data_IF_606778426077
#
_entry.id   IF_606778426077
#
_cell.length_a   1.000
_cell.length_b   1.000
_cell.length_c   1.000
_cell.angle_alpha   90.00
_cell.angle_beta   90.00
_cell.angle_gamma   90.00
#
_symmetry.space_group_name_H-M   'P 1'
#
loop_
_entity.id
_entity.type
_entity.pdbx_description
1 polymer ?
#
# COMPACT_ATOMS: atom_id res chain seq x y z
N UNK A 1 -22.55 24.44 -14.10
CA UNK A 1 -21.47 23.86 -13.14
C UNK A 1 -20.58 25.50 -12.78
N UNK A 2 -20.74 26.12 -12.01
CA UNK A 2 -19.71 27.11 -12.15
C UNK A 2 -18.08 25.97 -11.94
N UNK A 3 -17.31 26.81 -12.53
CA UNK A 3 -15.80 26.00 -12.10
C UNK A 3 -15.45 26.73 -11.43
N UNK A 4 -14.96 26.53 -10.06
CA UNK A 4 -14.54 27.05 -9.38
C UNK A 4 -12.85 26.90 -9.47
N UNK A 5 -12.12 27.83 -10.55
CA UNK A 5 -10.65 27.61 -11.31
C UNK A 5 -9.38 28.13 -10.29
N UNK A 6 -10.27 29.03 -9.65
CA UNK A 6 -8.65 29.50 -9.20
C UNK A 6 -9.05 29.58 -7.33
N UNK A 7 -7.55 29.98 -6.62
CA UNK A 7 -7.66 30.23 -5.25
C UNK A 7 -8.77 31.12 -4.10
N UNK A 8 -8.97 32.03 -5.29
CA UNK A 8 -10.14 32.73 -4.84
C UNK A 8 -11.21 31.79 -4.28
N UNK A 9 -11.64 30.62 -4.86
CA UNK A 9 -12.70 30.09 -4.50
C UNK A 9 -12.41 29.33 -2.49
N UNK A 10 -10.96 29.39 -1.98
CA UNK A 10 -10.42 28.97 -0.92
C UNK A 10 -10.16 30.09 0.07
N UNK A 11 -10.39 31.47 -0.74
CA UNK A 11 -10.17 32.89 0.70
C UNK A 11 -11.33 32.29 1.70
N UNK A 12 -10.62 33.21 3.06
CA UNK A 12 -11.59 32.73 3.92
C UNK A 12 -12.96 34.26 4.10
N UNK A 13 -12.95 34.75 3.34
CA UNK A 13 -13.97 35.90 2.66
C UNK A 13 -14.88 35.73 1.91
N UNK A 14 -14.51 34.24 1.34
CA UNK A 14 -15.58 33.39 0.48
C UNK A 14 -16.92 32.91 1.04
N UNK A 15 -18.09 33.46 1.60
CA UNK A 15 -18.51 32.95 2.25
C UNK A 15 -20.06 31.73 1.35
N UNK A 16 -20.15 31.86 0.05
CA UNK A 16 -20.37 30.95 -0.74
C UNK A 16 -19.60 29.91 -1.17
N UNK A 17 -18.59 29.75 -1.21
CA UNK A 17 -16.90 29.16 -0.78
C UNK A 17 -16.90 28.06 0.15
N UNK A 18 -17.18 28.98 1.45
CA UNK A 18 -17.07 28.59 2.57
C UNK A 18 -18.29 27.53 3.03
N UNK A 19 -19.76 27.45 2.70
CA UNK A 19 -21.05 27.37 2.54
C UNK A 19 -20.88 25.60 1.95
N UNK A 20 -19.81 25.80 0.44
CA UNK A 20 -19.91 24.97 -0.13
C UNK A 20 -19.39 23.93 0.00
N UNK A 21 -17.77 24.34 0.78
CA UNK A 21 -16.74 23.63 1.35
C UNK A 21 -17.11 22.62 2.79
N UNK A 22 -18.26 23.72 3.45
CA UNK A 22 -19.04 22.81 4.50
C UNK A 22 -20.02 21.58 4.35
N UNK A 23 -21.02 22.04 3.05
CA UNK A 23 -21.57 20.76 2.90
C UNK A 23 -20.90 19.57 1.88
N UNK A 24 -20.03 19.97 1.50
CA UNK A 24 -18.86 18.41 0.72
C UNK A 24 -18.65 17.98 1.76
N UNK A 25 -17.82 18.47 3.15
CA UNK A 25 -17.57 17.80 4.29
C UNK A 25 -18.83 16.97 4.75
N UNK A 26 -19.89 17.31 5.14
CA UNK A 26 -20.93 17.08 5.83
C UNK A 26 -21.57 15.95 4.78
N UNK A 27 -21.47 15.37 3.63
CA UNK A 27 -21.42 14.88 2.81
C UNK A 27 -20.77 13.65 3.14
N UNK A 28 -19.25 13.84 2.87
CA UNK A 28 -18.68 12.99 3.12
C UNK A 28 -18.57 12.15 4.03
N UNK A 29 -18.81 12.97 5.50
CA UNK A 29 -19.13 12.46 6.65
C UNK A 29 -20.40 11.53 6.58
N UNK A 30 -21.45 11.46 5.91
CA UNK A 30 -22.50 10.66 6.12
C UNK A 30 -21.82 8.86 5.07
N UNK A 31 -21.02 9.80 4.07
CA UNK A 31 -20.65 8.59 3.37
C UNK A 31 -19.47 7.39 4.69
N UNK A 32 -18.92 8.09 5.44
CA UNK A 32 -17.80 7.62 6.13
C UNK A 32 -19.03 7.03 7.02
N UNK A 33 -20.11 7.20 7.56
CA UNK A 33 -20.59 6.59 8.75
C UNK A 33 -21.62 5.40 7.43
N UNK A 34 -21.91 5.37 6.61
CA UNK A 34 -22.73 4.36 5.45
C UNK A 34 -21.61 3.24 5.60
N UNK A 35 -20.27 3.43 5.29
CA UNK A 35 -19.30 2.97 5.33
C UNK A 35 -19.28 1.95 6.79
N UNK A 36 -18.76 2.44 8.03
CA UNK A 36 -18.72 1.82 8.73
C UNK A 36 -19.79 1.72 10.05
N UNK A 37 -21.36 1.68 9.13
CA UNK A 37 -22.38 1.02 10.01
C UNK A 37 -22.58 0.15 9.17
N UNK A 38 -22.82 0.18 7.44
CA UNK A 38 -23.62 -0.72 7.02
C UNK A 38 -22.63 -1.53 5.89
N UNK A 39 -21.84 -0.82 5.80
CA UNK A 39 -20.75 -1.94 4.55
C UNK A 39 -19.73 -2.91 5.13
N UNK A 40 -19.85 -2.75 6.53
CA UNK A 40 -18.50 -3.79 7.14
C UNK A 40 -17.26 -3.29 7.17
N UNK A 41 -16.96 -2.02 6.56
CA UNK A 41 -15.65 -1.18 6.76
C UNK A 41 -15.34 -0.84 8.62
N UNK A 42 -13.86 -1.04 8.73
CA UNK A 42 -13.20 -0.48 9.91
C UNK A 42 -12.65 0.06 10.13
N UNK A 43 -12.14 0.90 8.88
CA UNK A 43 -11.47 2.39 9.36
C UNK A 43 -11.94 3.10 8.06
N UNK A 44 -12.24 4.43 8.62
CA UNK A 44 -12.51 5.50 7.50
C UNK A 44 -11.29 6.59 7.38
N UNK A 45 -10.52 6.86 6.35
CA UNK A 45 -9.41 7.97 6.42
C UNK A 45 -10.82 9.36 5.66
N UNK A 46 -10.84 10.25 6.67
CA UNK A 46 -11.54 11.10 6.31
C UNK A 46 -10.10 12.37 5.83
N UNK A 47 -9.94 12.63 4.26
CA UNK A 47 -9.08 13.40 3.55
C UNK A 47 -9.65 15.12 3.43
N UNK A 48 -9.00 15.89 4.01
CA UNK A 48 -9.42 16.99 4.06
C UNK A 48 -8.47 18.26 5.08
N UNK A 49 -8.13 19.28 4.49
CA UNK A 49 -7.40 20.44 4.89
C UNK A 49 -7.70 20.08 6.93
N UNK A 50 -8.87 19.78 7.26
CA UNK A 50 -9.02 19.88 8.62
C UNK A 50 -8.09 20.71 9.35
N UNK A 51 -7.45 22.30 9.05
CA UNK A 51 -6.85 22.85 9.47
C UNK A 51 -7.00 23.86 10.98
N UNK A 52 -9.01 24.14 10.93
CA UNK A 52 -9.12 24.75 12.33
C UNK A 52 -9.65 23.50 13.76
N UNK A 53 -9.91 24.14 14.73
CA UNK A 53 -10.08 23.47 15.75
C UNK A 53 -11.36 23.15 15.36
N UNK A 54 -12.09 23.92 15.06
CA UNK A 54 -14.00 24.32 14.81
C UNK A 54 -14.34 23.47 14.11
N UNK A 55 -13.27 23.08 12.76
CA UNK A 55 -13.57 22.09 12.22
C UNK A 55 -13.04 20.72 12.67
N UNK A 56 -11.77 20.39 13.29
CA UNK A 56 -11.92 18.67 14.41
C UNK A 56 -12.83 18.53 15.33
N UNK A 57 -13.26 19.71 16.18
CA UNK A 57 -14.54 19.55 17.13
C UNK A 57 -15.81 18.76 16.52
N UNK A 58 -16.20 19.54 15.03
CA UNK A 58 -17.23 19.13 14.29
C UNK A 58 -17.06 16.93 14.00
N UNK A 59 -15.77 17.05 13.74
CA UNK A 59 -14.92 15.42 13.03
C UNK A 59 -15.50 14.80 14.37
N UNK A 60 -14.80 15.40 15.89
CA UNK A 60 -14.80 14.38 17.32
C UNK A 60 -16.51 14.28 17.29
N UNK A 61 -17.10 15.13 17.49
CA UNK A 61 -18.69 15.38 17.58
C UNK A 61 -19.13 14.14 16.83
N UNK A 62 -19.05 14.37 15.75
CA UNK A 62 -19.74 13.24 14.38
C UNK A 62 -18.95 11.80 14.86
N UNK A 63 -18.11 11.67 15.14
CA UNK A 63 -17.48 10.45 15.88
C UNK A 63 -18.01 9.92 17.31
N UNK A 64 -18.32 10.57 17.81
CA UNK A 64 -19.04 10.31 19.22
C UNK A 64 -20.20 9.89 19.03
N UNK A 65 -20.55 10.74 18.54
CA UNK A 65 -22.41 10.57 18.29
C UNK A 65 -22.81 9.11 17.55
N UNK A 66 -21.73 8.56 16.71
CA UNK A 66 -21.68 7.20 16.18
C UNK A 66 -21.04 6.20 16.61
N UNK A 67 -20.20 6.50 18.00
CA UNK A 67 -19.69 5.31 18.72
C UNK A 67 -18.27 5.13 17.69
N UNK A 68 -17.61 6.00 17.25
CA UNK A 68 -16.54 6.12 16.37
C UNK A 68 -15.45 6.43 17.61
N UNK A 69 -13.77 6.03 16.97
CA UNK A 69 -12.31 6.48 17.81
C UNK A 69 -12.25 7.55 16.67
N UNK A 70 -11.43 8.31 16.96
CA UNK A 70 -10.90 9.49 16.20
C UNK A 70 -8.91 9.58 16.45
N UNK A 71 -8.54 9.15 15.13
CA UNK A 71 -7.20 9.21 15.07
C UNK A 71 -6.48 10.16 14.36
N UNK A 72 -5.95 11.22 14.57
CA UNK A 72 -5.55 12.65 13.70
C UNK A 72 -3.77 12.62 13.16
N UNK A 73 -4.05 12.42 11.79
CA UNK A 73 -2.73 12.12 11.34
C UNK A 73 -2.17 13.76 10.86
N UNK A 74 -1.30 14.58 11.34
CA UNK A 74 -0.90 16.12 10.77
C UNK A 74 0.37 15.64 10.39
N UNK A 75 0.11 16.46 9.11
CA UNK A 75 1.92 16.60 8.02
C UNK A 75 2.47 17.86 7.83
N UNK A 76 3.03 18.11 8.94
CA UNK A 76 3.85 19.70 8.97
C UNK A 76 5.23 19.37 8.02
N UNK A 77 5.53 20.78 7.01
CA UNK A 77 6.32 20.74 6.09
C UNK A 77 6.60 22.03 5.81
N UNK A 78 7.74 22.79 6.49
CA UNK A 78 8.06 24.36 6.42
C UNK A 78 9.03 24.53 5.53
N UNK A 79 9.55 23.36 4.89
CA UNK A 79 10.78 23.45 3.63
C UNK A 79 10.06 23.78 2.48
N UNK A 80 10.30 25.08 2.07
CA UNK A 80 10.26 25.32 0.74
C UNK A 80 10.09 25.06 -0.88
N UNK A 81 11.45 24.12 -0.80
CA UNK A 81 11.82 23.26 -1.86
C UNK A 81 10.99 22.23 -1.91
N UNK A 82 10.94 21.38 -1.01
CA UNK A 82 10.08 20.56 -1.03
C UNK A 82 8.24 20.95 -0.73
N UNK A 83 7.87 21.95 -0.89
CA UNK A 83 6.78 22.14 -1.25
C UNK A 83 6.15 22.29 -2.20
N UNK A 84 7.73 22.94 -3.24
CA UNK A 84 7.58 23.20 -4.70
C UNK A 84 7.92 21.95 -5.77
N UNK A 85 8.36 21.09 -5.20
CA UNK A 85 8.61 19.53 -5.40
C UNK A 85 7.14 18.71 -5.56
N UNK A 86 6.58 18.92 -4.61
CA UNK A 86 5.34 18.30 -4.38
C UNK A 86 4.23 19.13 -5.23
N UNK A 87 4.21 20.39 -5.03
CA UNK A 87 3.42 21.34 -6.31
C UNK A 87 3.81 20.74 -7.93
N UNK A 88 5.05 20.70 -7.96
CA UNK A 88 5.29 20.27 -9.57
C UNK A 88 5.31 18.45 -9.66
N UNK A 89 5.12 17.53 -9.04
CA UNK A 89 4.75 16.17 -9.19
C UNK A 89 3.42 16.06 -9.10
N UNK A 90 2.87 16.58 -8.22
CA UNK A 90 1.59 15.61 -7.94
C UNK A 90 0.12 16.74 -8.67
N UNK A 91 0.86 17.94 -8.57
CA UNK A 91 -0.55 18.90 -8.66
C UNK A 91 -0.83 19.56 -10.07
N UNK A 92 0.03 19.45 -11.01
CA UNK A 92 -0.19 19.41 -12.34
C UNK A 92 -0.47 18.50 -12.91
N UNK A 93 -0.59 17.63 -12.81
CA UNK A 93 -1.36 16.83 -13.19
C UNK A 93 -2.70 16.64 -12.21
N UNK A 94 -3.34 17.36 -11.69
CA UNK A 94 -4.54 17.07 -11.19
C UNK A 94 -5.97 17.88 -12.56
N UNK A 95 -6.94 17.66 -12.08
CA UNK A 95 -8.06 18.32 -13.01
C UNK A 95 -7.68 19.70 -12.82
N UNK A 96 -7.85 20.08 -11.76
CA UNK A 96 -8.34 22.06 -11.29
C UNK A 96 -6.82 22.65 -12.11
N UNK A 97 -5.56 22.01 -12.68
CA UNK A 97 -4.53 22.98 -13.61
C UNK A 97 -4.71 22.10 -15.15
N UNK A 98 -5.82 21.75 -15.40
CA UNK A 98 -5.82 20.96 -16.74
C UNK A 98 -5.36 21.96 -18.12
N UNK A 99 -6.05 23.37 -17.68
CA UNK A 99 -5.67 24.32 -18.25
C UNK A 99 -4.98 25.25 -18.11
N UNK A 100 -3.80 25.39 -16.95
CA UNK A 100 -2.81 26.19 -16.35
C UNK A 100 -1.60 25.68 -17.09
N UNK A 101 -0.37 26.51 -17.50
CA UNK A 101 0.32 26.29 -17.57
C UNK A 101 1.65 25.61 -15.93
N UNK A 102 2.82 25.04 -15.89
CA UNK A 102 3.36 24.85 -14.63
C UNK A 102 3.09 26.21 -13.90
N UNK A 103 3.81 27.65 -14.26
CA UNK A 103 4.47 28.50 -13.54
C UNK A 103 3.06 29.04 -13.08
N UNK A 104 2.16 29.34 -13.90
CA UNK A 104 0.43 29.73 -13.19
C UNK A 104 0.18 28.77 -12.55
N UNK A 105 0.28 27.38 -12.65
CA UNK A 105 -0.72 26.38 -12.02
C UNK A 105 0.49 26.54 -10.06
N UNK A 106 1.57 26.63 -10.26
CA UNK A 106 2.47 26.85 -9.05
C UNK A 106 1.89 28.02 -8.42
N UNK A 107 1.95 29.46 -9.24
CA UNK A 107 1.79 30.42 -8.40
C UNK A 107 -0.16 30.88 -7.64
N UNK A 108 -0.72 30.16 -8.71
CA UNK A 108 -2.49 29.74 -7.76
C UNK A 108 -2.42 28.79 -6.74
N UNK A 109 -1.41 28.03 -7.00
CA UNK A 109 -1.18 26.79 -5.45
C UNK A 109 -0.31 27.31 -4.12
N UNK A 110 0.42 28.19 -4.69
CA UNK A 110 1.02 29.06 -3.56
C UNK A 110 0.14 29.95 -2.61
N UNK A 111 -0.72 30.59 -3.94
CA UNK A 111 -2.18 31.76 -2.98
C UNK A 111 -3.28 30.87 -2.44
N UNK A 112 -3.27 29.73 -2.87
CA UNK A 112 -3.96 28.74 -2.04
C UNK A 112 -3.48 28.11 -0.67
N UNK A 113 -2.29 27.68 -0.68
CA UNK A 113 -1.47 27.72 0.13
C UNK A 113 -2.08 29.08 1.74
N UNK A 114 -1.50 30.27 1.01
CA UNK A 114 -1.38 31.27 1.63
C UNK A 114 -3.42 31.45 2.01
N UNK A 115 -4.58 31.12 1.55
CA UNK A 115 -5.35 30.87 2.60
C UNK A 115 -5.30 30.32 3.44
N UNK A 116 -4.91 29.41 3.56
CA UNK A 116 -5.36 28.61 4.85
C UNK A 116 -4.42 28.99 5.62
N UNK A 117 -3.00 29.36 5.63
CA UNK A 117 -2.03 29.78 6.64
C UNK A 117 -2.92 30.95 7.36
N UNK A 118 -3.50 31.64 7.43
CA UNK A 118 -4.10 32.63 8.18
C UNK A 118 -5.14 31.94 8.94
N UNK A 119 -5.35 30.91 9.00
CA UNK A 119 -6.40 30.26 10.04
C UNK A 119 -6.26 29.03 10.12
N UNK A 120 -4.80 28.78 10.43
CA UNK A 120 -4.22 27.64 10.70
C UNK A 120 -4.02 27.26 12.08
N UNK A 121 -4.73 26.60 12.56
CA UNK A 121 -4.65 26.04 13.94
C UNK A 121 -3.67 24.29 14.04
N UNK A 122 -2.42 24.45 14.39
CA UNK A 122 -1.88 23.04 14.42
C UNK A 122 -2.17 22.10 15.68
N UNK A 123 -1.68 20.93 15.51
CA UNK A 123 -2.09 20.64 16.85
C UNK A 123 -1.16 21.06 17.67
N UNK A 124 -1.75 20.96 18.67
CA UNK A 124 -0.55 21.46 20.36
C UNK A 124 -1.15 20.41 21.44
N UNK A 125 0.24 20.38 21.60
CA UNK A 125 0.19 19.61 23.05
C UNK A 125 -0.62 19.81 24.40
N UNK A 126 -0.47 20.90 24.51
CA UNK A 126 -1.40 21.07 25.66
C UNK A 126 -2.59 21.48 25.44
N UNK A 127 -3.21 22.37 24.38
CA UNK A 127 -4.90 22.45 23.76
C UNK A 127 -5.41 21.32 23.68
N UNK A 128 -4.60 20.11 22.54
CA UNK A 128 -5.17 18.91 21.94
C UNK A 128 -4.71 18.27 22.97
N UNK A 129 -4.17 18.22 24.14
CA UNK A 129 -3.80 16.75 24.78
C UNK A 129 -4.50 15.47 25.39
N UNK A 130 -5.62 15.61 24.99
CA UNK A 130 -6.77 14.77 25.40
C UNK A 130 -6.95 13.78 24.33
N UNK A 131 -6.58 14.51 22.84
CA UNK A 131 -6.82 14.00 21.75
C UNK A 131 -5.60 12.42 21.17
N UNK A 132 -5.98 11.61 20.18
CA UNK A 132 -5.19 10.63 19.82
C UNK A 132 -4.61 11.18 18.61
N UNK A 133 -3.27 11.57 18.09
CA UNK A 133 -3.14 12.04 17.03
C UNK A 133 -1.43 11.71 16.65
N UNK A 134 -0.83 11.77 15.73
CA UNK A 134 0.94 11.91 15.16
C UNK A 134 1.12 13.10 13.96
N UNK A 135 1.66 14.01 14.47
CA UNK A 135 2.22 14.74 13.75
C UNK A 135 3.51 14.71 13.22
N UNK A 136 3.83 14.68 11.82
CA UNK A 136 4.35 14.08 10.92
C UNK A 136 5.51 15.63 10.66
N UNK A 137 7.04 15.84 10.99
CA UNK A 137 6.95 16.76 10.93
C UNK A 137 8.69 17.00 9.68
N UNK A 138 8.48 17.99 9.05
CA UNK A 138 10.19 17.53 7.40
C UNK A 138 9.98 16.36 6.90
N UNK A 139 8.86 15.92 6.82
CA UNK A 139 8.77 14.41 5.18
C UNK A 139 9.24 13.50 6.35
N UNK A 140 8.94 13.20 7.90
CA UNK A 140 9.59 12.03 8.31
C UNK A 140 11.08 12.34 9.36
N UNK A 141 11.27 13.50 9.30
CA UNK A 141 12.41 13.11 10.51
C UNK A 141 12.41 13.57 11.98
N UNK A 142 10.71 14.23 12.07
CA UNK A 142 10.46 13.95 13.32
C UNK A 142 9.00 13.75 13.63
N UNK A 143 8.90 13.22 14.65
CA UNK A 143 7.26 13.23 14.90
C UNK A 143 6.92 13.27 16.28
N UNK A 144 5.45 13.40 16.82
CA UNK A 144 5.39 13.71 17.88
C UNK A 144 3.72 12.91 18.12
N UNK A 145 4.00 11.86 18.62
CA UNK A 145 2.72 11.11 19.08
C UNK A 145 1.94 10.84 19.93
N UNK A 146 0.72 11.30 20.19
CA UNK A 146 -0.39 11.30 21.60
C UNK A 146 -1.41 10.52 21.58
N UNK A 147 -1.32 9.91 22.88
CA UNK A 147 -2.48 9.08 23.44
C UNK A 147 -3.18 8.29 22.07
N UNK A 148 -2.09 7.46 21.79
CA UNK A 148 -2.34 6.10 21.21
C UNK A 148 -3.54 4.82 21.83
N UNK A 149 -4.68 4.85 21.42
CA UNK A 149 -5.78 3.87 22.25
C UNK A 149 -5.48 2.49 21.89
N UNK A 150 -5.25 2.36 21.04
CA UNK A 150 -5.90 0.40 20.41
C UNK A 150 -4.30 0.28 19.40
N UNK A 151 -4.17 -0.47 19.23
CA UNK A 151 -3.24 -1.48 18.30
C UNK A 151 -3.18 -0.79 17.00
N UNK A 152 -4.52 -0.76 16.34
CA UNK A 152 -4.62 -0.23 14.63
C UNK A 152 -3.71 1.25 14.45
N UNK A 153 -3.91 2.07 15.69
CA UNK A 153 -3.41 3.03 15.72
C UNK A 153 -1.72 3.12 16.24
N UNK A 154 -1.57 2.12 16.99
CA UNK A 154 -0.12 1.69 17.13
C UNK A 154 0.54 1.40 15.96
N UNK A 155 -0.02 0.46 14.92
CA UNK A 155 0.35 0.12 14.13
C UNK A 155 0.38 1.30 12.81
N UNK A 156 -0.72 2.51 12.78
CA UNK A 156 -0.91 3.52 11.93
C UNK A 156 0.59 4.14 12.39
N UNK A 157 0.75 4.38 13.65
CA UNK A 157 2.47 4.97 13.88
C UNK A 157 3.63 4.39 13.11
N UNK A 158 3.30 3.21 13.24
CA UNK A 158 4.51 2.31 13.10
C UNK A 158 5.10 2.83 11.56
N UNK A 159 3.57 2.20 10.95
CA UNK A 159 3.95 2.44 9.78
C UNK A 159 4.35 3.70 8.68
N UNK A 160 3.71 4.93 9.36
CA UNK A 160 4.26 5.98 9.31
C UNK A 160 5.37 6.24 9.21
N UNK A 161 5.96 5.69 10.64
CA UNK A 161 7.34 6.45 11.17
C UNK A 161 8.30 5.27 10.14
N UNK A 162 7.88 4.85 9.21
CA UNK A 162 8.98 3.56 8.26
C UNK A 162 8.79 3.97 6.84
N UNK A 163 7.29 4.14 6.58
CA UNK A 163 7.56 5.14 4.94
C UNK A 163 8.71 5.86 4.31
N UNK A 164 8.67 6.36 3.89
CA UNK A 164 9.90 7.83 3.08
C UNK A 164 9.47 7.59 1.47
N UNK A 165 9.77 9.01 0.99
CA UNK A 165 9.52 9.70 -0.36
C UNK A 165 10.57 9.46 -1.25
N UNK A 166 11.95 9.29 -0.87
CA UNK A 166 13.00 9.46 -1.60
C UNK A 166 13.03 8.48 -2.60
N UNK A 167 13.34 8.71 -3.71
CA UNK A 167 13.16 7.76 -5.09
C UNK A 167 14.13 6.55 -5.15
N UNK A 168 13.24 5.95 -5.20
CA UNK A 168 14.01 4.17 -5.35
C UNK A 168 13.01 3.37 -6.76
N UNK A 169 13.79 2.39 -6.38
CA UNK A 169 13.27 0.94 -7.65
C UNK A 169 13.42 -0.42 -6.56
N UNK A 170 12.46 -0.79 -6.74
CA UNK A 170 11.95 -1.76 -5.73
C UNK A 170 12.23 -3.45 -7.83
N UNK A 171 12.79 -4.07 -7.17
CA UNK A 171 12.69 -5.26 -8.22
C UNK A 171 11.89 -6.89 -7.93
N UNK A 172 11.19 -7.09 -8.49
CA UNK A 172 11.31 -8.35 -8.00
C UNK A 172 10.61 -9.29 -9.43
N UNK A 173 11.51 -10.88 -8.80
CA UNK A 173 11.80 -11.62 -9.95
C UNK A 173 11.09 -13.17 -9.39
N UNK A 174 10.89 -13.90 -9.59
CA UNK A 174 11.10 -15.70 -9.54
C UNK A 174 12.58 -15.96 -9.11
N UNK A 175 12.97 -16.70 -8.58
CA UNK A 175 13.87 -17.88 -9.11
C UNK A 175 14.28 -18.52 -10.30
N UNK A 176 15.22 -18.78 -10.59
CA UNK A 176 14.87 -19.37 -12.42
C UNK A 176 14.75 -20.85 -12.07
N UNK A 177 14.27 -20.87 -13.63
CA UNK A 177 13.33 -22.41 -13.73
C UNK A 177 13.94 -23.70 -13.18
N UNK A 178 13.73 -24.46 -12.21
CA UNK A 178 13.83 -25.58 -11.26
C UNK A 178 13.28 -26.87 -11.61
N UNK A 179 14.20 -28.06 -11.08
CA UNK A 179 13.81 -29.10 -11.17
C UNK A 179 12.42 -29.53 -11.40
N UNK A 180 11.75 -28.90 -10.13
CA UNK A 180 10.05 -29.40 -9.78
C UNK A 180 9.15 -28.36 -10.63
N UNK A 181 9.30 -27.44 -10.99
CA UNK A 181 8.93 -26.18 -12.61
C UNK A 181 8.67 -27.40 -13.49
N UNK A 182 9.63 -28.01 -13.99
CA UNK A 182 9.53 -29.03 -15.27
C UNK A 182 9.13 -30.21 -15.20
N UNK A 183 8.91 -30.65 -14.28
CA UNK A 183 8.32 -31.49 -14.01
C UNK A 183 6.39 -31.05 -13.20
N UNK A 184 6.20 -30.12 -13.00
CA UNK A 184 4.84 -29.48 -12.85
C UNK A 184 4.69 -29.70 -11.43
N UNK A 185 5.82 -29.60 -10.69
CA UNK A 185 5.63 -29.93 -8.99
C UNK A 185 5.51 -29.20 -8.23
N UNK A 186 4.70 -28.82 -7.03
CA UNK A 186 4.35 -27.64 -6.78
C UNK A 186 5.43 -27.76 -5.31
N UNK A 187 6.05 -26.64 -4.24
CA UNK A 187 6.70 -26.95 -3.32
C UNK A 187 8.08 -27.60 -3.62
N UNK A 188 8.61 -27.92 -2.54
CA UNK A 188 9.86 -28.59 -2.46
C UNK A 188 10.65 -28.09 -2.07
N UNK A 189 12.02 -28.07 -2.17
CA UNK A 189 13.56 -27.25 -2.12
C UNK A 189 14.30 -28.09 -3.55
N UNK A 190 13.86 -28.03 -4.83
CA UNK A 190 14.96 -28.67 -6.08
C UNK A 190 15.64 -27.25 -6.25
N UNK A 191 16.91 -27.27 -7.01
CA UNK A 191 17.54 -26.78 -7.40
C UNK A 191 17.23 -26.29 -8.65
N UNK A 192 18.09 -25.06 -9.27
CA UNK A 192 17.80 -24.73 -10.82
C UNK A 192 18.17 -26.07 -11.93
N UNK A 193 17.33 -26.00 -13.09
CA UNK A 193 17.80 -25.96 -13.91
C UNK A 193 18.76 -25.56 -14.99
N UNK A 194 19.54 -26.10 -15.82
CA UNK A 194 20.26 -25.58 -17.06
C UNK A 194 19.79 -24.12 -17.06
N UNK A 195 18.65 -24.13 -17.71
CA UNK A 195 18.07 -22.64 -18.30
C UNK A 195 17.34 -21.58 -16.60
N UNK A 196 17.66 -22.27 -16.09
CA UNK A 196 17.29 -21.29 -14.50
C UNK A 196 18.71 -20.96 -14.74
N UNK A 197 19.43 -21.51 -14.44
CA UNK A 197 21.37 -20.78 -14.34
C UNK A 197 21.49 -20.11 -15.27
N UNK A 198 21.15 -20.08 -16.67
CA UNK A 198 21.04 -18.98 -17.54
C UNK A 198 20.21 -17.95 -17.39
N UNK A 199 19.10 -17.69 -16.74
CA UNK A 199 18.57 -17.14 -16.34
C UNK A 199 19.32 -16.44 -15.21
N UNK A 200 19.58 -17.12 -14.12
CA UNK A 200 20.49 -15.73 -13.26
C UNK A 200 21.80 -15.43 -13.67
N UNK A 201 22.50 -15.66 -14.70
CA UNK A 201 23.61 -14.57 -15.69
C UNK A 201 23.09 -13.35 -16.18
N UNK A 202 21.74 -13.89 -16.59
CA UNK A 202 21.42 -12.84 -17.26
C UNK A 202 20.57 -11.71 -16.46
N UNK A 203 20.29 -12.43 -15.30
CA UNK A 203 19.73 -11.40 -14.00
C UNK A 203 21.04 -10.33 -13.61
N UNK A 204 22.21 -11.18 -13.42
CA UNK A 204 23.04 -10.13 -13.16
C UNK A 204 23.52 -8.83 -14.14
N UNK A 205 23.17 -9.73 -15.54
CA UNK A 205 23.74 -8.53 -16.03
C UNK A 205 22.97 -7.46 -16.41
N UNK A 206 21.09 -7.93 -16.54
CA UNK A 206 20.40 -7.12 -16.35
C UNK A 206 20.64 -5.79 -15.09
N UNK A 207 20.92 -6.50 -13.98
CA UNK A 207 20.91 -5.72 -12.71
C UNK A 207 22.05 -4.42 -13.07
N UNK A 208 23.44 -5.05 -13.66
CA UNK A 208 24.67 -4.35 -13.54
C UNK A 208 24.13 -2.92 -14.91
N UNK A 209 23.09 -3.67 -15.54
CA UNK A 209 22.95 -2.69 -16.53
C UNK A 209 21.81 -1.57 -15.99
N UNK A 210 21.58 -1.34 -14.79
CA UNK A 210 20.60 -0.30 -13.97
C UNK A 210 21.78 0.20 -13.47
N UNK A 211 22.95 0.30 -13.46
CA UNK A 211 23.71 1.15 -12.80
C UNK A 211 24.15 1.65 -11.63
N UNK A 212 23.06 1.35 -10.69
CA UNK A 212 22.70 1.02 -9.22
C UNK A 212 23.63 1.09 -8.06
N UNK A 213 24.21 1.74 -7.82
CA UNK A 213 25.28 1.91 -6.79
C UNK A 213 24.91 0.53 -5.27
N UNK A 214 24.20 1.25 -4.84
CA UNK A 214 23.62 0.21 -3.29
C UNK A 214 22.41 -0.59 -3.03
N UNK A 215 22.47 -1.54 -4.64
CA UNK A 215 21.41 -2.31 -4.29
C UNK A 215 21.26 -3.32 -3.76
N UNK A 216 20.15 -3.46 -2.26
CA UNK A 216 20.33 -4.90 -1.85
C UNK A 216 19.50 -5.76 -2.13
N UNK A 217 19.97 -7.12 -1.78
CA UNK A 217 19.53 -8.40 -2.68
C UNK A 217 18.96 -9.65 -1.39
N UNK A 218 17.78 -9.32 -1.48
CA UNK A 218 16.74 -10.40 -1.46
C UNK A 218 16.98 -11.64 -1.56
N UNK A 219 16.44 -13.50 -0.56
CA UNK A 219 16.18 -14.05 -0.95
C UNK A 219 15.12 -15.00 -0.58
N UNK A 220 14.58 -16.00 -0.83
CA UNK A 220 13.95 -16.81 0.41
C UNK A 220 15.38 -17.95 0.71
N UNK A 221 15.19 -18.58 1.74
CA UNK A 221 15.91 -19.57 2.36
C UNK A 221 15.93 -21.07 1.19
N UNK A 222 15.23 -21.16 0.42
CA UNK A 222 15.04 -21.70 -0.53
C UNK A 222 16.19 -22.09 -2.12
N UNK A 223 16.83 -23.19 -1.77
CA UNK A 223 18.09 -23.48 -2.91
C UNK A 223 17.91 -22.80 -4.31
N UNK A 224 16.38 -22.86 -4.81
CA UNK A 224 16.60 -22.33 -6.19
C UNK A 224 16.23 -20.78 -6.03
N UNK A 225 16.41 -20.13 -5.12
CA UNK A 225 16.53 -18.51 -4.57
C UNK A 225 17.67 -18.42 -4.50
N UNK A 226 18.36 -19.17 -3.56
CA UNK A 226 19.77 -18.77 -3.45
C UNK A 226 20.84 -18.89 -4.79
N UNK A 227 20.53 -19.91 -5.20
CA UNK A 227 21.36 -20.09 -6.32
C UNK A 227 21.21 -18.96 -7.60
N UNK A 228 19.97 -18.38 -7.85
CA UNK A 228 19.77 -17.48 -8.29
C UNK A 228 20.68 -16.09 -8.39
N UNK A 229 20.81 -15.88 -6.77
CA UNK A 229 20.88 -15.01 -6.14
C UNK A 229 22.92 -14.99 -6.21
N UNK A 230 23.22 -16.21 -6.49
CA UNK A 230 24.65 -16.34 -6.26
C UNK A 230 25.34 -15.96 -7.65
N UNK A 231 24.77 -16.32 -8.62
CA UNK A 231 25.09 -15.37 -10.40
C UNK A 231 25.26 -13.99 -10.08
N UNK A 232 24.49 -13.02 -9.37
CA UNK A 232 24.61 -11.85 -9.63
C UNK A 232 26.13 -11.46 -8.82
N UNK A 233 26.60 -12.18 -8.15
CA UNK A 233 28.20 -11.92 -7.09
C UNK A 233 28.44 -10.74 -6.20
N UNK A 234 27.07 -10.65 -5.50
CA UNK A 234 27.18 -9.70 -4.79
C UNK A 234 26.62 -10.09 -3.30
N UNK A 235 26.43 -9.20 -2.14
CA UNK A 235 25.97 -9.94 -0.88
C UNK A 235 24.29 -9.87 -0.85
N UNK A 236 23.50 -11.23 -0.72
CA UNK A 236 22.87 -10.87 -0.12
C UNK A 236 21.82 -11.46 1.19
N UNK A 237 20.57 -11.74 1.07
CA UNK A 237 20.06 -11.41 2.23
C UNK A 237 19.22 -12.78 2.51
N UNK A 238 18.79 -13.83 3.47
CA UNK A 238 18.18 -15.02 3.21
C UNK A 238 17.11 -14.54 4.00
N UNK A 239 15.87 -14.66 4.10
CA UNK A 239 14.44 -14.19 4.34
C UNK A 239 13.79 -15.85 4.26
N UNK A 240 13.43 -16.34 5.41
CA UNK A 240 12.42 -17.65 5.77
C UNK A 240 11.28 -17.25 5.56
N UNK A 241 10.45 -15.80 5.75
CA UNK A 241 9.21 -15.32 5.65
C UNK A 241 9.28 -14.98 3.90
N UNK A 242 10.40 -15.18 3.14
CA UNK A 242 9.88 -14.90 1.39
C UNK A 242 10.04 -16.50 1.11
N UNK A 243 10.13 -17.53 1.62
CA UNK A 243 9.60 -19.24 1.37
C UNK A 243 7.96 -18.86 0.83
N UNK A 244 8.20 -19.81 -0.51
CA UNK A 244 7.22 -20.31 -1.04
C UNK A 244 6.10 -20.67 -0.27
N UNK A 245 4.96 -20.76 -0.39
CA UNK A 245 3.77 -21.25 0.18
C UNK A 245 3.96 -22.69 0.32
N UNK A 246 3.43 -22.58 1.89
CA UNK A 246 3.57 -23.77 2.13
C UNK A 246 2.00 -24.61 1.85
N UNK A 247 2.50 -25.85 0.80
CA UNK A 247 1.41 -26.78 0.45
C UNK A 247 0.95 -27.96 1.24
N UNK A 248 1.99 -27.96 2.75
CA UNK A 248 1.46 -29.65 3.21
C UNK A 248 1.09 -30.09 3.07
N UNK A 249 0.71 -31.55 3.24
CA UNK A 249 0.46 -32.89 2.61
C UNK A 249 0.53 -32.76 1.13
N UNK A 250 0.66 -31.81 0.19
CA UNK A 250 0.32 -31.78 -1.37
C UNK A 250 1.58 -30.94 -1.80
N UNK A 251 2.61 -31.10 -1.01
CA UNK A 251 3.98 -30.71 -1.24
C UNK A 251 4.73 -31.23 -2.61
N UNK A 252 5.32 -31.51 -3.18
CA UNK A 252 5.99 -31.93 -4.26
C UNK A 252 5.41 -32.92 -5.38
N UNK A 253 4.07 -32.59 -4.77
CA UNK A 253 3.17 -33.01 -5.51
C UNK A 253 2.66 -32.65 -7.31
N UNK A 254 1.71 -33.00 -8.48
CA UNK A 254 1.75 -31.93 -9.29
C UNK A 254 -0.28 -32.21 -9.26
N UNK A 255 -0.32 -30.91 -10.12
CA UNK A 255 -1.76 -30.85 -9.56
C UNK A 255 -3.18 -31.87 -10.17
N UNK A 256 -2.50 -32.86 -11.00
CA UNK A 256 -3.49 -33.76 -11.25
C UNK A 256 -2.78 -34.84 -10.33
N UNK A 257 -2.27 -34.76 -9.49
CA UNK A 257 -2.38 -35.90 -8.16
C UNK A 257 -2.87 -34.91 -7.37
N UNK A 258 -2.58 -34.24 -7.01
CA UNK A 258 -3.36 -33.11 -5.75
C UNK A 258 -5.16 -33.83 -6.31
N UNK A 259 -5.66 -33.42 -7.69
CA UNK A 259 -6.90 -33.50 -8.02
C UNK A 259 -7.09 -34.90 -8.10
N UNK A 260 -6.63 -35.98 -7.95
CA UNK A 260 -6.83 -37.52 -8.02
C UNK A 260 -6.84 -38.13 -6.54
N UNK A 261 -5.88 -37.61 -5.56
CA UNK A 261 -5.64 -38.19 -4.31
C UNK A 261 -6.53 -36.90 -3.37
N UNK A 262 -6.44 -35.78 -3.41
CA UNK A 262 -7.03 -35.00 -2.47
C UNK A 262 -8.59 -34.35 -4.00
N UNK A 263 -9.82 -34.71 -4.24
CA UNK A 263 -10.47 -33.98 -5.08
C UNK A 263 -11.43 -33.09 -4.54
N UNK A 264 -11.79 -32.76 -3.03
CA UNK A 264 -12.17 -32.38 -2.23
C UNK A 264 -11.64 -31.06 -1.69
N UNK A 265 -10.33 -30.95 -1.79
CA UNK A 265 -9.72 -30.21 -1.43
C UNK A 265 -9.28 -29.08 -2.40
N UNK A 266 -8.83 -29.92 -3.59
CA UNK A 266 -8.67 -29.07 -5.31
C UNK A 266 -9.74 -28.44 -5.37
N UNK A 267 -11.20 -28.93 -5.56
CA UNK A 267 -12.52 -27.83 -5.47
C UNK A 267 -12.40 -26.96 -4.32
N UNK A 268 -12.29 -26.99 -3.34
CA UNK A 268 -12.08 -26.18 -2.03
C UNK A 268 -11.66 -25.17 -2.48
N UNK A 269 -10.19 -25.06 -2.48
CA UNK A 269 -9.16 -24.41 -3.07
C UNK A 269 -9.58 -23.28 -5.03
N UNK A 270 -10.35 -23.93 -5.72
CA UNK A 270 -10.81 -23.33 -6.77
C UNK A 270 -12.13 -22.50 -6.33
N UNK A 271 -12.76 -22.53 -5.30
CA UNK A 271 -13.82 -22.01 -4.91
C UNK A 271 -13.44 -20.93 -4.06
N UNK A 272 -12.50 -20.99 -3.37
CA UNK A 272 -12.15 -19.81 -2.46
C UNK A 272 -10.12 -19.59 -2.33
N UNK A 273 -9.39 -19.17 -3.54
CA UNK A 273 -7.86 -19.48 -3.44
C UNK A 273 -7.73 -18.72 -2.43
N UNK A 274 -8.14 -17.59 -2.04
CA UNK A 274 -7.41 -16.73 -0.96
C UNK A 274 -7.27 -17.29 0.71
N UNK A 275 -8.39 -17.96 1.13
CA UNK A 275 -8.96 -18.38 1.89
C UNK A 275 -8.45 -20.02 2.12
N UNK A 276 -8.62 -20.68 1.10
CA UNK A 276 -8.00 -21.96 1.27
C UNK A 276 -7.07 -22.16 1.50
N UNK A 277 -6.90 -22.77 3.34
CA UNK A 277 -5.75 -23.33 3.29
C UNK A 277 -5.24 -24.57 3.13
N UNK A 278 -4.14 -25.01 2.72
CA UNK A 278 -3.71 -26.90 2.41
C UNK A 278 -3.98 -27.19 3.58
N UNK A 279 -3.75 -28.28 3.55
CA UNK A 279 -3.92 -29.22 5.27
C UNK A 279 -2.37 -29.33 5.77
N UNK A 280 -2.47 -29.07 6.91
CA UNK A 280 -0.91 -28.37 7.26
C UNK A 280 -0.32 -27.57 6.65
N UNK A 281 -0.56 -26.70 5.86
CA UNK A 281 0.52 -25.86 4.94
C UNK A 281 -0.41 -24.43 5.48
N UNK A 282 -0.33 -23.66 4.33
CA UNK A 282 -0.81 -22.20 4.05
C UNK A 282 -1.73 -21.70 3.35
N UNK A 283 -2.46 -20.83 3.27
CA UNK A 283 -3.30 -19.72 2.42
C UNK A 283 -3.16 -18.77 2.02
N UNK A 284 -3.16 -17.92 1.35
CA UNK A 284 -2.73 -17.03 0.64
C UNK A 284 -2.82 -15.82 1.76
N UNK A 285 -3.96 -15.81 2.69
CA UNK A 285 -4.12 -14.91 3.82
C UNK A 285 -2.73 -15.12 5.05
N UNK A 286 -2.65 -16.66 5.01
CA UNK A 286 -1.36 -16.47 5.78
C UNK A 286 -0.42 -16.18 5.33
N UNK A 287 0.29 -16.30 4.21
CA UNK A 287 0.78 -15.63 3.52
C UNK A 287 1.19 -14.08 3.26
N UNK A 288 0.05 -13.39 3.66
CA UNK A 288 0.12 -11.99 3.51
C UNK A 288 0.45 -11.66 4.76
N UNK A 289 0.04 -12.31 6.04
CA UNK A 289 -0.09 -11.97 7.44
C UNK A 289 2.02 -12.08 7.64
N UNK A 290 2.24 -13.62 7.16
CA UNK A 290 3.77 -13.65 7.17
C UNK A 290 5.14 -12.77 6.55
N UNK A 291 3.97 -11.89 5.40
CA UNK A 291 4.92 -11.17 4.34
C UNK A 291 5.13 -9.35 4.65
N UNK A 292 4.59 -9.51 5.92
CA UNK A 292 4.34 -7.70 6.12
C UNK A 292 5.20 -7.48 6.81
N UNK A 293 6.45 -8.23 7.66
CA UNK A 293 7.77 -7.39 7.93
C UNK A 293 8.94 -7.02 6.89
N UNK A 294 8.56 -8.27 5.35
CA UNK A 294 8.89 -7.89 4.68
C UNK A 294 8.68 -6.39 3.93
N UNK A 295 7.02 -5.81 3.62
CA UNK A 295 6.57 -4.84 3.39
C UNK A 295 7.38 -3.83 4.00
N UNK A 296 7.18 -3.62 5.34
CA UNK A 296 7.92 -3.43 6.38
C UNK A 296 8.87 -2.52 5.87
N UNK A 297 10.34 -3.80 5.85
CA UNK A 297 11.50 -3.42 5.84
C UNK A 297 11.73 -3.09 3.78
N UNK A 298 10.84 -3.43 3.23
CA UNK A 298 10.84 -2.72 1.72
C UNK A 298 10.58 -1.10 1.83
N UNK A 299 9.55 -0.56 2.76
CA UNK A 299 8.95 0.54 2.56
C UNK A 299 10.41 1.23 3.48
N UNK A 300 11.30 0.99 4.36
CA UNK A 300 12.29 1.47 4.98
C UNK A 300 13.68 1.71 3.58
N UNK A 301 13.66 0.12 2.73
CA UNK A 301 15.07 0.86 1.61
C UNK A 301 14.74 1.14 0.48
N UNK A 302 16.11 1.38 0.29
CA UNK A 302 15.61 2.36 -0.98
C UNK A 302 15.66 1.46 -2.38
N UNK A 303 16.95 0.67 -3.16
CA UNK A 303 16.67 0.19 -4.02
C UNK A 303 16.86 -1.39 -3.95
N UNK A 304 15.76 -2.41 -3.71
CA UNK A 304 16.14 -3.54 -3.43
C UNK A 304 15.47 -4.49 -4.54
N UNK A 305 16.30 -5.83 -4.56
CA UNK A 305 15.60 -6.70 -5.51
C UNK A 305 15.43 -7.79 -4.73
N UNK A 306 14.40 -8.55 -4.60
CA UNK A 306 13.70 -9.44 -3.95
C UNK A 306 13.25 -10.72 -5.17
N UNK A 307 14.45 -11.99 -4.84
CA UNK A 307 14.14 -12.83 -5.72
C UNK A 307 13.67 -14.32 -5.12
N UNK A 308 12.35 -14.55 -5.37
CA UNK A 308 11.36 -15.03 -4.72
C UNK A 308 10.69 -16.09 -5.04
N UNK A 309 9.54 -16.27 -5.27
CA UNK A 309 8.26 -17.71 -6.21
C UNK A 309 7.13 -17.08 -6.17
N UNK A 310 6.52 -17.81 -6.47
CA UNK A 310 5.22 -17.37 -7.54
C UNK A 310 3.83 -17.01 -6.19
N UNK A 311 3.70 -17.43 -5.14
CA UNK A 311 2.43 -17.08 -4.53
C UNK A 311 2.92 -16.07 -3.60
N UNK A 312 4.23 -15.92 -3.54
CA UNK A 312 5.05 -14.41 -2.41
C UNK A 312 4.80 -13.74 -3.49
N UNK A 313 5.42 -13.79 -4.83
CA UNK A 313 5.60 -12.38 -5.33
C UNK A 313 4.09 -12.04 -5.96
N UNK A 314 3.12 -13.28 -5.74
CA UNK A 314 1.77 -12.17 -5.81
C UNK A 314 1.62 -11.53 -4.81
N UNK A 315 1.77 -11.82 -3.57
CA UNK A 315 1.08 -10.67 -2.46
C UNK A 315 2.15 -10.01 -2.01
N UNK A 316 3.19 -9.66 -2.71
CA UNK A 316 4.40 -8.80 -2.80
C UNK A 316 2.95 -7.34 -4.23
N UNK A 317 3.27 -8.06 -5.01
CA UNK A 317 2.80 -7.12 -6.42
C UNK A 317 1.10 -6.86 -5.95
N UNK A 318 0.30 -7.76 -5.24
CA UNK A 318 -0.66 -7.13 -4.91
C UNK A 318 -0.64 -6.11 -3.94
N UNK A 319 0.34 -5.60 -3.00
CA UNK A 319 0.59 -4.97 -2.07
C UNK A 319 0.92 -3.23 -2.76
N UNK A 320 2.00 -4.05 -3.92
CA UNK A 320 2.26 -2.51 -4.63
C UNK A 320 1.19 -1.72 -5.70
N UNK A 321 0.46 -2.42 -6.20
CA UNK A 321 -0.44 -2.22 -6.94
C UNK A 321 -1.81 -2.40 -6.66
N UNK A 322 -1.91 -2.26 -5.48
CA UNK A 322 -3.35 -2.26 -4.70
C UNK A 322 -4.34 -3.13 -5.10
N UNK A 323 -4.60 -4.40 -5.20
CA UNK A 323 -5.27 -5.41 -5.49
C UNK A 323 -5.79 -6.12 -4.64
N UNK A 324 -7.15 -6.66 -4.65
CA UNK A 324 -8.07 -7.20 -3.56
C UNK A 324 -7.64 -8.40 -3.15
N UNK A 325 -7.84 -9.17 -2.42
CA UNK A 325 -7.62 -10.47 -2.15
C UNK A 325 -8.13 -11.73 -2.88
N UNK A 326 -9.30 -10.97 -3.92
CA UNK A 326 -9.81 -12.14 -5.24
C UNK A 326 -8.93 -11.89 -6.40
N UNK A 327 -8.72 -10.72 -6.46
CA UNK A 327 -7.38 -10.59 -7.57
C UNK A 327 -6.10 -11.63 -7.45
N UNK A 328 -5.80 -11.06 -6.16
CA UNK A 328 -4.13 -11.77 -6.17
C UNK A 328 -3.67 -12.79 -5.87
N UNK A 329 -4.35 -13.94 -5.81
CA UNK A 329 -4.07 -15.45 -6.07
C UNK A 329 -3.62 -15.55 -7.72
N UNK A 330 -4.05 -14.50 -8.70
CA UNK A 330 -4.18 -14.83 -9.89
C UNK A 330 -3.83 -14.25 -11.01
N UNK A 331 -2.60 -13.41 -9.92
CA UNK A 331 -1.74 -12.09 -10.41
C UNK A 331 -0.60 -12.92 -11.24
N UNK A 332 -0.55 -12.32 -12.36
CA UNK A 332 0.61 -12.88 -13.24
C UNK A 332 2.34 -12.81 -13.16
N UNK A 333 2.59 -13.45 -12.59
CA UNK A 333 4.28 -13.81 -12.18
C UNK A 333 4.93 -15.13 -13.04
N UNK A 334 5.45 -14.34 -14.51
CA UNK A 334 5.77 -15.47 -14.99
C UNK A 334 7.58 -15.76 -14.58
N UNK A 335 8.33 -16.89 -14.92
CA UNK A 335 9.64 -17.36 -14.69
C UNK A 335 10.27 -15.88 -15.27
N UNK A 336 11.51 -16.02 -15.06
CA UNK A 336 12.70 -14.96 -16.49
C UNK A 336 12.30 -13.86 -16.72
N UNK A 337 11.24 -13.45 -15.83
CA UNK A 337 11.06 -11.62 -15.93
C UNK A 337 11.24 -11.20 -14.79
N UNK A 338 11.52 -10.25 -15.16
CA UNK A 338 11.50 -8.79 -13.83
C UNK A 338 10.76 -7.78 -14.01
N UNK A 339 10.12 -8.19 -12.80
CA UNK A 339 9.18 -6.20 -12.67
C UNK A 339 10.12 -5.26 -11.39
N UNK A 340 9.94 -4.29 -12.67
CA UNK A 340 10.53 -3.04 -12.10
C UNK A 340 9.19 -2.15 -11.64
N UNK A 341 9.11 -1.71 -10.41
CA UNK A 341 8.39 -1.04 -9.68
C UNK A 341 9.08 0.50 -8.93
N UNK A 342 8.79 1.06 -10.00
CA UNK A 342 9.02 2.68 -9.58
C UNK A 342 7.69 3.14 -8.65
N UNK A 343 7.61 3.93 -7.68
CA UNK A 343 7.31 4.77 -6.93
C UNK A 343 6.97 6.52 -8.02
N UNK A 344 5.97 6.40 -8.50
CA UNK A 344 5.09 7.60 -8.69
C UNK A 344 4.03 8.21 -7.77
N UNK A 345 3.56 9.57 -8.09
CA UNK A 345 2.68 10.55 -7.23
C UNK A 345 1.52 9.42 -6.90
N UNK A 346 0.84 9.79 -6.06
CA UNK A 346 -0.82 9.23 -5.70
C UNK A 346 -0.13 7.58 -5.72
N UNK A 347 0.42 7.36 -5.54
CA UNK A 347 0.86 5.69 -4.81
C UNK A 347 0.52 5.09 -6.49
N UNK A 348 1.13 5.22 -7.63
CA UNK A 348 0.74 4.91 -8.77
C UNK A 348 2.62 4.21 -8.65
N UNK A 349 2.29 2.66 -9.05
CA UNK A 349 3.55 1.84 -9.44
C UNK A 349 3.59 1.71 -10.97
N UNK A 350 4.73 2.58 -11.51
CA UNK A 350 5.52 1.83 -13.01
C UNK A 350 5.79 0.82 -13.21
N UNK A 351 5.28 0.02 -13.63
CA UNK A 351 5.61 -1.72 -14.10
C UNK A 351 6.09 -2.05 -15.12
N UNK A 352 7.96 -2.00 -14.82
CA UNK A 352 8.78 -2.63 -16.17
C UNK A 352 8.57 -3.85 -16.18
N UNK A 353 8.19 -4.60 -17.20
CA UNK A 353 8.17 -5.77 -17.48
C UNK A 353 9.47 -6.00 -18.29
N UNK A 354 10.83 -6.53 -17.96
CA UNK A 354 11.96 -6.89 -18.35
C UNK A 354 12.22 -8.71 -18.63
N UNK A 355 11.96 -9.02 -20.18
CA UNK A 355 12.11 -10.58 -20.50
C UNK A 355 13.80 -10.65 -20.27
N UNK A 356 14.16 -11.83 -19.70
CA UNK A 356 15.20 -11.85 -19.47
C UNK A 356 15.31 -13.40 -20.94
N UNK A 357 14.42 -13.49 -21.51
CA UNK A 357 14.29 -14.62 -22.72
C UNK A 357 14.39 -13.74 -23.93
N UNK A 358 15.14 -14.46 -25.21
CA UNK A 358 15.58 -14.27 -26.56
C UNK A 358 14.24 -13.77 -27.24
N UNK A 359 13.13 -13.51 -26.63
CA UNK A 359 11.79 -13.07 -27.44
C UNK A 359 12.11 -11.91 -27.14
N UNK A 360 12.21 -11.04 -28.19
CA UNK A 360 12.48 -9.47 -28.73
C UNK A 360 11.20 -8.70 -27.43
N UNK A 361 11.45 -8.14 -26.86
CA UNK A 361 9.83 -7.03 -25.82
C UNK A 361 9.17 -6.89 -27.33
N UNK A 362 7.97 -7.49 -27.22
CA UNK A 362 6.33 -6.99 -27.42
C UNK A 362 6.39 -6.03 -26.56
N UNK A 363 6.10 -4.77 -26.88
CA UNK A 363 5.20 -3.88 -25.94
C UNK A 363 3.78 -4.59 -25.70
N UNK A 364 3.69 -5.41 -24.73
CA UNK A 364 2.22 -6.02 -24.35
C UNK A 364 2.19 -4.33 -23.39
N UNK A 365 1.16 -3.65 -24.65
CA UNK A 365 -0.14 -2.63 -23.72
C UNK A 365 -1.20 -3.43 -23.03
N UNK A 366 -0.61 -4.40 -22.11
CA UNK A 366 -1.39 -4.41 -21.08
C UNK A 366 -1.69 -3.70 -19.99
N UNK A 367 -2.60 -2.65 -20.02
CA UNK A 367 -2.67 -1.86 -19.05
C UNK A 367 -3.59 -2.18 -18.60
N UNK A 368 -3.05 -2.78 -16.83
CA UNK A 368 -3.31 -2.35 -15.72
C UNK A 368 -4.15 -1.32 -15.39
N UNK A 369 -5.16 -1.10 -15.32
CA UNK A 369 -6.00 0.22 -14.92
C UNK A 369 -5.53 0.42 -13.41
N UNK A 370 -4.62 1.36 -13.71
CA UNK A 370 -4.27 2.16 -12.20
C UNK A 370 -5.25 2.79 -11.26
N UNK A 371 -6.13 2.47 -10.56
CA UNK A 371 -6.94 3.55 -9.89
C UNK A 371 -6.18 4.33 -9.01
N UNK A 372 -6.62 5.76 -9.35
CA UNK A 372 -5.64 6.72 -8.68
C UNK A 372 -6.23 6.70 -6.89
N UNK A 373 -5.53 6.13 -6.29
CA UNK A 373 -5.67 6.55 -4.66
C UNK A 373 -4.65 7.67 -3.97
N UNK A 374 -5.28 8.95 -4.08
CA UNK A 374 -5.06 9.81 -2.36
C UNK A 374 -3.78 9.35 -1.91
N UNK A 375 -2.32 9.67 -1.78
CA UNK A 375 -1.08 10.27 -1.08
C UNK A 375 -1.07 11.50 -1.38
N UNK A 376 -1.56 12.11 -0.43
CA UNK A 376 -1.69 14.55 -0.65
C UNK A 376 -0.36 14.65 0.00
N UNK A 377 0.36 15.14 -0.25
CA UNK A 377 1.31 15.74 -0.18
C UNK A 377 1.42 17.18 0.05
N UNK A 378 0.85 17.39 1.65
CA UNK A 378 0.41 18.92 2.02
C UNK A 378 -0.30 19.18 3.72
N UNK A 379 -0.41 19.76 4.55
CA UNK A 379 -0.10 19.58 5.96
C UNK A 379 -1.49 18.44 6.12
N UNK A 380 -1.88 17.10 6.00
CA UNK A 380 -2.76 16.36 5.62
C UNK A 380 -3.09 16.22 6.78
N UNK A 381 -4.38 16.77 7.55
CA UNK A 381 -4.92 16.22 8.88
C UNK A 381 -6.08 14.73 8.48
N UNK A 382 -4.88 13.84 7.59
CA UNK A 382 -6.10 12.64 7.80
C UNK A 382 -6.43 12.05 8.71
N UNK A 383 -7.74 12.22 8.88
CA UNK A 383 -8.96 11.70 10.23
C UNK A 383 -9.39 10.57 10.02
N UNK A 384 -8.58 9.35 10.98
CA UNK A 384 -8.89 8.10 10.89
C UNK A 384 -9.82 7.72 12.01
N UNK A 385 -11.07 7.34 11.05
CA UNK A 385 -11.90 7.01 11.94
C UNK A 385 -12.46 5.76 12.09
N UNK A 386 -12.47 5.24 13.50
CA UNK A 386 -12.35 3.73 13.59
C UNK A 386 -13.99 3.33 14.65
N UNK A 387 -14.48 2.26 14.33
CA UNK A 387 -15.02 1.46 15.36
C UNK A 387 -14.71 1.36 16.29
N UNK A 388 -15.73 1.49 17.89
CA UNK A 388 -15.25 0.81 18.93
C UNK A 388 -16.07 -0.23 19.19
N UNK A 389 -15.61 -1.34 19.31
CA UNK A 389 -16.06 -2.70 20.13
C UNK A 389 -15.75 -2.68 21.46
N UNK A 390 -17.68 -2.98 21.98
CA UNK A 390 -18.33 -3.29 23.46
C UNK A 390 -18.29 -4.21 23.90
N UNK A 391 -18.15 -4.45 25.45
CA UNK A 391 -17.88 -5.48 26.08
C UNK A 391 -19.09 -5.55 26.45
N UNK A 392 -20.12 -7.19 25.96
CA UNK A 392 -21.14 -8.24 26.72
C UNK A 392 -21.40 -8.97 25.88
N UNK A 393 -21.06 -10.49 27.03
CA UNK A 393 -21.25 -11.54 25.95
C UNK A 393 -22.50 -12.33 26.54
N UNK A 394 -22.58 -13.41 25.40
CA UNK A 394 -23.24 -14.71 26.13
C UNK A 394 -23.02 -15.65 24.86
N UNK A 395 -22.31 -17.04 25.51
CA UNK A 395 -21.86 -17.73 24.64
C UNK A 395 -22.04 -18.16 23.26
N UNK A 396 -21.19 -17.80 22.19
CA UNK A 396 -20.27 -18.35 21.35
C UNK A 396 -19.08 -18.71 20.98
N UNK A 397 -19.27 -20.23 21.16
CA UNK A 397 -17.69 -20.75 20.93
C UNK A 397 -17.00 -20.48 20.55
N UNK A 398 -15.47 -19.99 20.45
CA UNK A 398 -14.20 -20.34 20.40
C UNK A 398 -13.90 -19.69 18.96
N UNK A 399 -12.85 -18.50 18.62
CA UNK A 399 -11.87 -18.33 17.78
C UNK A 399 -12.70 -17.45 16.79
N UNK A 400 -12.25 -15.99 17.19
CA UNK A 400 -12.20 -14.75 16.08
C UNK A 400 -12.04 -13.54 16.73
N UNK A 401 -10.67 -13.77 17.14
CA UNK A 401 -9.87 -12.47 17.63
C UNK A 401 -8.51 -12.80 16.88
N UNK A 402 -8.31 -12.57 15.71
CA UNK A 402 -7.18 -12.05 14.60
C UNK A 402 -7.67 -11.87 12.88
N UNK A 403 -8.12 -10.50 12.94
CA UNK A 403 -8.28 -9.90 12.09
C UNK A 403 -7.93 -8.78 12.33
N UNK A 404 -6.58 -7.73 11.81
CA UNK A 404 -6.51 -5.79 11.82
C UNK A 404 -5.16 -5.50 12.01
N UNK A 405 -5.20 -5.03 11.00
CA UNK A 405 -3.87 -4.30 10.67
C UNK A 405 -2.82 -4.95 9.85
N UNK A 406 -2.93 -5.63 8.75
CA UNK A 406 -2.10 -5.20 7.19
C UNK A 406 -2.79 -5.74 6.26
N UNK A 407 -3.82 -6.50 5.96
CA UNK A 407 -4.91 -6.64 5.09
C UNK A 407 -5.94 -5.91 5.21
N UNK A 408 -6.30 -4.80 6.69
CA UNK A 408 -6.98 -3.96 6.60
C UNK A 408 -7.21 -2.65 5.78
N UNK A 409 -6.52 -2.44 4.57
CA UNK A 409 -7.02 -1.61 3.71
C UNK A 409 -7.38 -2.31 2.12
N UNK A 410 -7.09 -3.07 1.85
CA UNK A 410 -8.08 -3.48 0.14
C UNK A 410 -8.06 -5.03 0.31
N UNK A 411 -8.02 -5.68 1.22
CA UNK A 411 -8.85 -7.04 0.98
C UNK A 411 -10.47 -7.06 1.23
N UNK A 412 -11.02 -6.88 0.29
CA UNK A 412 -12.98 -6.65 0.55
C UNK A 412 -13.22 -5.59 1.01
N UNK A 413 -12.75 -4.04 0.88
CA UNK A 413 -13.65 -3.64 0.83
C UNK A 413 -13.84 -2.20 2.66
N UNK A 414 -12.45 -2.92 3.11
CA UNK A 414 -12.75 -1.95 4.73
C UNK A 414 -11.79 -0.63 4.86
N UNK A 415 -11.05 -0.40 4.24
CA UNK A 415 -11.05 1.24 4.47
C UNK A 415 -11.65 2.18 2.82
N UNK A 416 -12.13 3.01 3.46
CA UNK A 416 -12.82 4.10 2.42
C UNK A 416 -12.37 5.33 2.95
N UNK A 417 -11.69 6.11 1.40
CA UNK A 417 -11.14 7.32 1.52
C UNK A 417 -12.24 8.11 1.26
N UNK A 418 -12.86 9.17 2.28
CA UNK A 418 -13.47 9.77 1.86
C UNK A 418 -12.83 11.25 1.58
N UNK A 419 -12.77 12.09 0.13
CA UNK A 419 -13.07 13.44 0.06
C UNK A 419 -13.38 14.55 0.40
N UNK A 420 -13.36 14.93 1.66
CA UNK A 420 -14.23 16.06 1.84
C UNK A 420 -13.87 17.54 1.18
N UNK A 421 -12.84 17.42 0.13
CA UNK A 421 -12.70 19.15 -0.91
C UNK A 421 -12.84 18.74 -2.17
N UNK A 422 -13.61 17.50 -2.61
CA UNK A 422 -13.73 17.06 -3.84
C UNK A 422 -14.24 18.45 -4.95
N UNK A 423 -14.24 19.43 -5.36
CA UNK A 423 -14.99 20.02 -6.36
C UNK A 423 -15.24 19.78 -7.66
#
# INVERSE_FOLDING_TARGET
MKIYKSFEFFRPDNEEGLKIRRQCASAALNDVRQYLTEQGGQVAVFDATNTTRERRETIIQFAEQNGFKVFFVESVCEDPDVIQENIVQVKLGSPDYTNCNTEEAVEDFMKRIKCYENSYETLDEVLDRDLSYIKIMDVGQRYLVNRVLDHIQSRIVYYLMNIHITPRSIYLCRHGESELNVKGRIGGDSGLTPRGKEFGKKLSQFIKSQGISDLKVWTSQMKRTIQTAEALSVPYEQWKVLNEIDAGVCEEMMYEEIQDNYPLEFALRDQDKYRYRYPKGESYEDLVQRLEPVIMELERQENVLVICHQAVMRCLLAYFLDKTAEELPYLKCPLHTVLKLTPVAYGGVHLLKCGCSQHTPRKTRGGYNIIPHTQYNWPIFAVYVHKRVGAQVPNVTSSNTLEICFSAVHSDGHVFVSNGTKY
#
